data_IF_784188422755
#
_entry.id   IF_784188422755
#
_cell.length_a   1.000
_cell.length_b   1.000
_cell.length_c   1.000
_cell.angle_alpha   90.00
_cell.angle_beta   90.00
_cell.angle_gamma   90.00
#
_symmetry.space_group_name_H-M   'P 1'
#
loop_
_entity.id
_entity.type
_entity.pdbx_description
1 polymer ?
#
# COMPACT_ATOMS: atom_id res chain seq x y z
N UNK A 1 4.59 -10.38 17.17
CA UNK A 1 4.19 -9.40 17.95
C UNK A 1 4.72 -9.94 19.30
N UNK A 2 3.91 -11.40 20.55
CA UNK A 2 3.81 -11.80 21.32
C UNK A 2 5.37 -11.27 21.83
N UNK A 3 6.31 -12.09 21.15
CA UNK A 3 7.40 -12.12 21.91
C UNK A 3 7.90 -10.31 22.14
N UNK A 4 7.74 -9.36 21.10
CA UNK A 4 8.03 -8.50 21.61
C UNK A 4 7.41 -7.87 22.75
N UNK A 5 6.12 -7.52 23.00
CA UNK A 5 5.43 -7.88 24.23
C UNK A 5 4.98 -8.18 25.48
N UNK A 6 5.96 -9.50 25.25
CA UNK A 6 6.39 -9.91 26.33
C UNK A 6 7.62 -9.10 27.25
N UNK A 7 8.64 -9.31 26.08
CA UNK A 7 9.77 -8.49 26.39
C UNK A 7 10.18 -6.87 26.64
N UNK A 8 9.02 -6.16 26.07
CA UNK A 8 8.40 -4.53 26.05
C UNK A 8 8.22 -4.58 27.73
N UNK A 9 7.32 -5.42 28.11
CA UNK A 9 6.82 -5.57 29.63
C UNK A 9 7.69 -6.24 30.36
N UNK A 10 8.21 -6.82 30.31
CA UNK A 10 10.07 -7.39 30.80
C UNK A 10 11.15 -6.17 31.16
N UNK A 11 11.06 -5.66 30.23
CA UNK A 11 11.87 -4.43 30.42
C UNK A 11 11.50 -3.34 30.81
N UNK A 12 10.15 -3.24 30.79
CA UNK A 12 9.49 -1.64 31.90
C UNK A 12 9.80 -1.51 33.14
N UNK A 13 10.35 -0.52 33.63
CA UNK A 13 10.46 -0.18 34.42
C UNK A 13 8.88 0.18 35.56
N UNK A 14 8.45 -0.14 36.40
CA UNK A 14 6.96 0.23 36.60
C UNK A 14 6.71 -1.31 38.13
N UNK A 15 7.69 -1.09 38.66
CA UNK A 15 7.11 -2.34 39.92
C UNK A 15 6.77 -3.40 39.68
N UNK A 16 5.06 -3.53 40.04
CA UNK A 16 4.58 -4.91 39.97
C UNK A 16 4.25 -5.18 38.58
N UNK A 17 3.91 -6.49 38.21
CA UNK A 17 3.79 -6.99 36.86
C UNK A 17 1.96 -6.20 35.88
N UNK A 18 1.42 -6.34 37.36
CA UNK A 18 0.50 -5.24 36.79
C UNK A 18 0.65 -4.23 36.21
N UNK A 19 0.90 -3.21 37.18
CA UNK A 19 1.92 -2.00 35.99
C UNK A 19 2.14 -1.76 34.99
N UNK A 20 3.19 -2.62 35.22
CA UNK A 20 4.24 -2.77 33.79
C UNK A 20 2.79 -2.97 32.72
N UNK A 21 2.29 -3.85 32.80
CA UNK A 21 0.71 -4.50 31.74
C UNK A 21 -0.50 -3.01 31.43
N UNK A 22 -0.61 -2.48 32.51
CA UNK A 22 -1.37 -1.12 32.22
C UNK A 22 -0.79 -0.02 31.17
N UNK A 23 0.76 0.26 31.83
CA UNK A 23 1.14 1.02 31.26
C UNK A 23 1.77 0.67 29.92
N UNK A 24 1.49 -0.71 29.17
CA UNK A 24 1.72 -1.35 27.74
C UNK A 24 0.17 -0.81 27.38
N UNK A 25 -0.39 -1.63 27.79
CA UNK A 25 -2.47 -0.85 27.76
C UNK A 25 -2.12 0.22 27.15
N UNK A 26 -1.96 1.04 28.02
CA UNK A 26 -2.03 2.60 27.70
C UNK A 26 -1.25 3.23 26.45
N UNK A 27 0.24 2.75 26.67
CA UNK A 27 0.89 2.82 25.08
C UNK A 27 0.31 2.11 23.83
N UNK A 28 -0.48 0.92 24.32
CA UNK A 28 -1.43 0.32 23.02
C UNK A 28 -2.23 1.01 22.47
N UNK A 29 -3.23 2.12 23.49
CA UNK A 29 -4.33 2.46 23.17
C UNK A 29 -4.18 3.69 22.91
N UNK A 30 -2.71 4.51 22.51
CA UNK A 30 -2.35 5.27 21.91
C UNK A 30 -2.84 5.65 20.33
N UNK A 31 -3.65 6.58 19.87
CA UNK A 31 -4.66 6.94 19.08
C UNK A 31 -4.34 6.55 17.75
N UNK A 32 -2.92 6.70 17.43
CA UNK A 32 -2.40 6.49 16.45
C UNK A 32 -2.04 5.33 15.95
N UNK A 33 -1.93 4.29 17.34
CA UNK A 33 -1.71 3.22 17.22
C UNK A 33 -2.65 2.36 16.39
N UNK A 34 -4.06 3.08 17.47
CA UNK A 34 -5.61 2.53 17.04
C UNK A 34 -5.95 2.59 15.46
N UNK A 35 -5.84 3.91 15.39
CA UNK A 35 -6.05 4.41 13.96
C UNK A 35 -5.11 2.94 12.73
N UNK A 36 -4.09 2.90 12.80
CA UNK A 36 -3.00 1.79 11.85
C UNK A 36 -3.87 0.76 11.97
N UNK A 37 -3.88 0.24 13.15
CA UNK A 37 -4.50 -1.35 13.37
C UNK A 37 -5.94 -1.40 12.84
N UNK A 38 -7.24 0.08 13.12
CA UNK A 38 -8.00 -0.24 12.06
C UNK A 38 -7.91 -0.11 10.17
N UNK A 39 -7.12 0.42 10.51
CA UNK A 39 -6.35 0.46 8.55
C UNK A 39 -5.86 -0.79 8.56
N UNK A 40 -5.04 -1.32 8.83
CA UNK A 40 -4.77 -2.81 8.37
C UNK A 40 -6.04 -3.88 8.46
N UNK A 41 -7.18 -3.58 9.47
CA UNK A 41 -8.53 -4.68 9.41
C UNK A 41 -9.00 -4.41 8.13
N UNK A 42 -9.41 -3.10 8.29
CA UNK A 42 -10.09 -2.61 6.93
C UNK A 42 -9.13 -2.61 5.38
N UNK A 43 -8.06 -2.76 5.51
CA UNK A 43 -7.37 -2.99 4.61
C UNK A 43 -7.31 -4.38 4.05
N UNK A 44 -6.92 -5.38 5.19
CA UNK A 44 -7.29 -6.98 4.85
C UNK A 44 -8.60 -7.72 4.44
N UNK A 45 -9.69 -6.69 5.07
CA UNK A 45 -11.15 -6.89 4.69
C UNK A 45 -11.39 -6.26 2.95
N UNK A 46 -10.52 -5.19 2.44
CA UNK A 46 -11.04 -4.85 1.19
C UNK A 46 -10.14 -5.56 0.22
N UNK A 47 -8.86 -6.02 0.71
CA UNK A 47 -7.73 -6.94 0.22
C UNK A 47 -9.07 -8.60 -0.06
N UNK A 48 -9.72 -8.79 0.56
CA UNK A 48 -10.20 -9.97 0.55
C UNK A 48 -11.45 -10.27 -0.48
N UNK A 49 -12.45 -9.11 0.06
CA UNK A 49 -13.51 -8.33 -0.77
C UNK A 49 -13.59 -8.44 -2.15
N UNK A 50 -12.22 -7.72 -2.72
CA UNK A 50 -11.86 -7.90 -3.76
C UNK A 50 -10.89 -8.74 -4.66
N UNK A 51 -10.56 -9.73 -3.68
CA UNK A 51 -10.32 -10.76 -4.15
C UNK A 51 -10.74 -12.07 -4.36
N UNK A 52 -12.06 -12.17 -3.59
CA UNK A 52 -13.04 -12.98 -3.61
C UNK A 52 -14.18 -12.35 -4.94
N UNK A 53 -14.48 -11.53 -5.33
CA UNK A 53 -15.30 -11.04 -6.23
C UNK A 53 -14.56 -10.96 -8.21
N UNK A 54 -13.04 -11.26 -7.79
CA UNK A 54 -12.28 -11.31 -8.94
C UNK A 54 -11.52 -9.71 -9.26
N UNK A 55 -12.06 -8.79 -8.73
CA UNK A 55 -11.24 -7.69 -8.69
C UNK A 55 -9.69 -7.67 -9.07
N UNK A 56 -8.87 -8.03 -8.35
CA UNK A 56 -7.23 -8.40 -8.36
C UNK A 56 -7.19 -8.54 -9.66
N UNK A 57 -7.76 -10.13 -10.08
CA UNK A 57 -7.79 -10.49 -11.34
C UNK A 57 -7.67 -9.44 -12.46
N UNK A 58 -8.62 -8.73 -12.98
CA UNK A 58 -9.82 -7.96 -13.68
C UNK A 58 -8.34 -6.50 -13.84
N UNK A 59 -8.18 -6.29 -12.42
CA UNK A 59 -6.69 -5.16 -12.41
C UNK A 59 -5.50 -5.87 -12.88
N UNK A 60 -5.24 -6.79 -12.86
CA UNK A 60 -3.90 -7.33 -13.05
C UNK A 60 -3.96 -7.92 -14.63
N UNK A 61 -5.37 -8.02 -15.00
CA UNK A 61 -5.16 -8.16 -16.82
C UNK A 61 -5.06 -6.57 -17.27
N UNK A 62 -6.00 -5.87 -16.99
CA UNK A 62 -5.49 -4.35 -17.16
C UNK A 62 -4.23 -3.79 -17.16
N UNK A 63 -3.67 -3.93 -15.99
CA UNK A 63 -1.78 -3.52 -16.16
C UNK A 63 -1.54 -4.82 -17.07
N UNK A 64 -1.48 -5.83 -17.10
CA UNK A 64 -0.34 -6.54 -18.30
C UNK A 64 -0.81 -6.14 -19.39
N UNK A 65 -2.21 -6.08 -20.01
CA UNK A 65 -2.58 -5.13 -21.43
C UNK A 65 -1.98 -3.85 -22.17
N UNK A 66 -1.69 -3.03 -20.75
CA UNK A 66 -1.41 -1.32 -20.85
C UNK A 66 0.73 -1.44 -20.25
N UNK A 67 0.86 -2.68 -19.88
CA UNK A 67 2.37 -2.67 -19.64
C UNK A 67 3.00 -3.73 -20.17
N UNK A 68 3.98 -4.05 -21.36
CA UNK A 68 4.51 -5.23 -21.52
C UNK A 68 5.95 -5.66 -20.16
N UNK A 69 5.96 -7.15 -20.56
CA UNK A 69 6.17 -8.02 -18.90
C UNK A 69 7.09 -7.02 -18.84
N UNK A 70 8.59 -6.74 -19.14
CA UNK A 70 9.87 -5.62 -18.51
C UNK A 70 9.25 -4.73 -18.03
N UNK A 71 8.32 -3.64 -18.01
CA UNK A 71 7.91 -2.86 -17.22
C UNK A 71 7.01 -2.82 -16.18
N UNK A 72 6.57 -4.24 -16.05
CA UNK A 72 5.43 -4.47 -15.02
C UNK A 72 5.60 -3.86 -13.71
N UNK A 73 6.80 -4.28 -13.38
CA UNK A 73 7.84 -3.62 -11.99
C UNK A 73 8.31 -1.87 -11.77
N UNK A 74 8.62 -1.88 -12.92
CA UNK A 74 9.35 -0.62 -12.80
C UNK A 74 7.62 0.29 -13.61
N UNK A 75 6.41 0.02 -13.83
CA UNK A 75 5.41 0.76 -13.93
C UNK A 75 4.41 1.14 -12.61
N UNK A 76 4.72 -0.52 -12.05
CA UNK A 76 4.04 -0.40 -10.47
C UNK A 76 4.79 0.25 -9.36
N UNK A 77 6.26 0.21 -9.79
CA UNK A 77 7.27 1.22 -9.01
C UNK A 77 6.98 3.05 -8.95
N UNK A 78 6.79 3.10 -10.36
CA UNK A 78 6.04 4.64 -10.65
C UNK A 78 4.96 5.06 -9.83
N UNK A 79 3.98 3.96 -10.12
CA UNK A 79 2.50 4.30 -9.73
C UNK A 79 2.21 4.24 -8.36
N UNK A 80 2.61 3.56 -7.27
CA UNK A 80 3.55 3.79 -6.01
C UNK A 80 3.68 4.81 -5.59
N UNK A 81 4.70 5.61 -6.40
CA UNK A 81 5.59 6.76 -6.01
C UNK A 81 4.54 7.79 -6.34
N UNK A 82 3.62 7.98 -7.66
CA UNK A 82 2.39 8.80 -7.32
C UNK A 82 1.78 8.58 -6.41
N UNK A 83 0.75 7.47 -6.04
CA UNK A 83 0.18 7.25 -5.27
C UNK A 83 0.11 7.59 -4.04
N UNK A 84 1.64 7.43 -3.61
CA UNK A 84 2.14 7.67 -1.67
C UNK A 84 2.36 9.66 -2.01
N UNK A 85 2.74 9.85 -2.85
CA UNK A 85 2.77 11.82 -3.13
C UNK A 85 1.74 12.13 -2.67
N UNK A 86 0.59 11.55 -3.38
CA UNK A 86 -0.94 12.23 -3.48
C UNK A 86 -1.21 12.25 -2.49
N UNK A 87 -1.46 10.80 -1.51
CA UNK A 87 -2.21 10.31 -0.40
C UNK A 87 -1.45 11.09 0.27
N UNK A 88 0.11 11.29 0.77
CA UNK A 88 0.47 11.62 1.72
C UNK A 88 0.92 9.91 2.76
N UNK A 89 0.40 9.08 2.29
CA UNK A 89 0.48 8.08 3.25
C UNK A 89 1.18 6.37 2.54
N UNK A 90 2.40 6.09 2.99
CA UNK A 90 3.26 5.06 2.13
C UNK A 90 2.15 3.65 2.63
N UNK A 91 1.70 3.41 4.20
CA UNK A 91 0.31 2.55 4.31
C UNK A 91 -0.42 2.35 3.42
N UNK A 92 -1.17 3.60 3.29
CA UNK A 92 -2.18 3.66 2.71
C UNK A 92 -2.09 3.07 1.31
N UNK A 93 -0.87 3.32 0.53
CA UNK A 93 -0.40 2.81 -0.53
C UNK A 93 0.19 1.72 -0.74
N UNK A 94 0.60 0.99 -0.20
CA UNK A 94 1.19 -0.72 0.30
C UNK A 94 -0.26 -1.52 0.23
N UNK A 95 -0.82 -1.31 0.71
CA UNK A 95 -2.21 -1.85 1.19
C UNK A 95 -3.24 -1.71 -0.06
N UNK A 96 -3.40 -0.39 -0.81
CA UNK A 96 -3.99 -0.31 -2.08
C UNK A 96 -3.69 -1.62 -2.90
N UNK A 97 -2.12 -1.30 -3.31
CA UNK A 97 -1.30 -2.22 -4.17
C UNK A 97 -0.89 -3.21 -4.14
N UNK A 98 -0.52 -3.62 -2.86
CA UNK A 98 0.03 -5.14 -2.65
C UNK A 98 -0.84 -6.18 -3.08
N UNK A 99 -2.00 -6.47 -3.07
CA UNK A 99 -3.22 -7.54 -3.76
C UNK A 99 -2.45 -7.25 -5.39
N UNK A 100 -2.60 -6.45 -5.98
CA UNK A 100 -2.42 -6.26 -7.57
C UNK A 100 -1.01 -6.97 -7.69
N UNK A 101 0.05 -6.30 -6.73
CA UNK A 101 1.34 -6.83 -7.14
C UNK A 101 1.67 -8.13 -6.84
N UNK A 102 1.09 -8.97 -6.07
CA UNK A 102 0.94 -10.05 -5.90
C UNK A 102 0.20 -11.15 -7.14
N UNK A 103 -0.77 -10.65 -7.05
CA UNK A 103 -1.33 -11.53 -8.51
C UNK A 103 -0.31 -11.09 -9.94
N UNK A 104 -0.05 -10.00 -10.36
CA UNK A 104 0.94 -9.51 -11.04
C UNK A 104 2.13 -11.06 -11.20
N UNK A 105 2.79 -11.13 -9.71
CA UNK A 105 3.66 -12.20 -9.51
C UNK A 105 3.31 -13.70 -9.87
N UNK A 106 2.18 -14.00 -9.17
CA UNK A 106 1.38 -15.09 -9.79
C UNK A 106 1.53 -15.52 -10.98
N UNK A 107 1.04 -14.42 -12.04
CA UNK A 107 0.67 -14.75 -13.27
C UNK A 107 2.03 -14.40 -14.25
N UNK A 108 3.16 -13.61 -14.03
CA UNK A 108 4.26 -13.49 -14.48
C UNK A 108 5.58 -14.64 -14.10
N UNK A 109 5.29 -15.05 -12.62
CA UNK A 109 6.41 -15.98 -12.62
C UNK A 109 7.36 -14.95 -11.55
N UNK A 110 7.44 -14.13 -11.19
CA UNK A 110 7.76 -12.99 -10.29
C UNK A 110 7.58 -13.52 -8.87
N UNK A 111 8.92 -13.47 -7.81
CA UNK A 111 8.70 -13.67 -6.85
C UNK A 111 7.70 -12.44 -5.96
N UNK A 112 6.80 -13.35 -5.10
CA UNK A 112 6.10 -12.07 -4.43
C UNK A 112 7.00 -11.01 -3.88
N UNK A 113 7.90 -11.64 -2.72
CA UNK A 113 8.55 -10.52 -1.66
C UNK A 113 9.51 -9.51 -2.94
N UNK A 114 9.52 -9.84 -4.18
CA UNK A 114 10.24 -8.56 -5.08
C UNK A 114 9.05 -7.74 -5.47
N UNK A 115 7.88 -8.30 -5.95
CA UNK A 115 6.68 -7.31 -6.28
C UNK A 115 6.33 -6.94 -5.01
N UNK A 116 5.89 -7.09 -3.84
CA UNK A 116 6.02 -6.18 -2.52
C UNK A 116 6.93 -5.63 -2.44
N UNK A 117 8.25 -5.64 -2.47
CA UNK A 117 9.31 -4.85 -2.30
C UNK A 117 9.29 -4.05 -3.33
N UNK A 118 9.06 -4.10 -4.71
CA UNK A 118 8.80 -3.01 -5.69
C UNK A 118 7.62 -1.28 -5.31
N UNK A 119 6.55 -2.55 -4.50
CA UNK A 119 5.29 -1.49 -3.66
C UNK A 119 5.53 -0.70 -2.73
N UNK A 120 6.24 -1.33 -1.74
CA UNK A 120 7.21 -0.44 -0.65
C UNK A 120 7.84 0.03 -0.88
N UNK A 121 9.05 0.21 -1.43
CA UNK A 121 9.66 1.07 -1.91
C UNK A 121 9.21 2.15 -2.63
N UNK A 122 8.61 1.89 -3.62
CA UNK A 122 7.98 3.11 -4.32
C UNK A 122 6.93 3.98 -3.29
N UNK A 123 6.13 3.33 -2.24
CA UNK A 123 5.17 3.84 -1.50
C UNK A 123 6.03 4.89 -0.49
N UNK A 124 7.52 4.26 -0.13
CA UNK A 124 8.13 4.91 0.79
C UNK A 124 8.83 6.16 0.34
N UNK A 125 9.02 5.89 -0.92
CA UNK A 125 10.11 7.44 -1.90
C UNK A 125 8.60 8.14 -1.91
N UNK A 126 7.34 7.89 -2.40
CA UNK A 126 6.14 8.95 -2.47
C UNK A 126 6.22 9.85 -1.21
N UNK A 127 5.98 9.15 0.15
CA UNK A 127 5.65 9.38 1.61
C UNK A 127 6.83 10.78 1.39
N UNK A 128 8.28 10.42 1.62
CA UNK A 128 9.18 11.19 1.71
C UNK A 128 9.02 11.94 1.01
N UNK A 129 8.79 12.70 -0.24
CA UNK A 129 8.68 13.88 -1.06
C UNK A 129 6.64 14.03 -0.89
N UNK A 130 5.87 13.64 0.16
CA UNK A 130 4.48 14.18 0.17
C UNK A 130 4.43 15.36 1.01
N UNK A 131 3.84 16.74 0.59
CA UNK A 131 3.94 17.68 1.17
C UNK A 131 2.56 17.02 2.60
N UNK A 132 1.63 16.54 2.45
CA UNK A 132 0.36 16.15 3.23
C UNK A 132 1.07 15.07 4.07
N UNK A 133 2.18 14.48 4.14
CA UNK A 133 2.48 13.15 5.08
C UNK A 133 2.60 13.36 5.96
N UNK A 134 1.82 12.33 7.51
CA UNK A 134 1.82 13.35 8.51
C UNK A 134 3.61 12.90 9.44
N UNK A 135 3.88 11.36 8.80
CA UNK A 135 5.46 12.04 9.29
C UNK A 135 6.28 13.00 8.60
N UNK A 136 6.22 13.98 7.71
CA UNK A 136 7.03 15.20 6.88
C UNK A 136 6.46 16.18 7.88
N UNK A 137 5.35 16.57 7.88
CA UNK A 137 4.79 17.23 8.91
C UNK A 137 4.92 17.46 10.11
N UNK A 138 5.37 16.58 11.11
CA UNK A 138 5.34 16.32 12.19
C UNK A 138 7.21 16.64 12.72
N UNK A 139 7.97 16.20 11.40
CA UNK A 139 9.53 15.77 11.51
C UNK A 139 9.49 17.50 11.19
N UNK A 140 9.25 18.51 10.30
CA UNK A 140 9.43 19.42 10.18
C UNK A 140 9.22 20.90 11.35
N UNK A 141 8.02 20.63 11.74
CA UNK A 141 6.98 21.31 12.81
C UNK A 141 7.81 21.10 13.85
N UNK A 142 8.42 20.07 14.02
CA UNK A 142 9.12 19.76 16.06
C UNK A 142 10.80 20.33 15.46
N UNK A 143 11.39 20.15 14.33
CA UNK A 143 12.62 21.27 14.06
C UNK A 143 12.28 22.24 13.75
N UNK A 144 11.07 23.15 13.77
CA UNK A 144 11.01 24.54 13.16
C UNK A 144 11.45 24.74 11.90
N UNK A 145 11.69 23.48 11.12
CA UNK A 145 12.11 23.44 9.20
C UNK A 145 10.83 24.00 8.79
N UNK A 146 11.22 24.67 7.37
CA UNK A 146 10.06 24.80 6.57
C UNK A 146 10.06 23.47 5.75
N UNK A 147 8.61 23.15 4.89
CA UNK A 147 8.31 22.17 4.37
C UNK A 147 8.81 22.43 3.13
N UNK A 148 9.28 23.52 2.21
CA UNK A 148 10.09 23.60 1.01
C UNK A 148 11.40 23.08 1.00
N UNK A 149 11.84 23.73 2.19
CA UNK A 149 13.87 23.23 2.06
C UNK A 149 13.72 21.88 2.77
N UNK A 150 12.59 21.47 3.12
CA UNK A 150 12.77 19.89 3.47
C UNK A 150 12.58 18.88 1.82
N UNK A 151 11.64 19.33 1.60
CA UNK A 151 11.51 18.96 -0.04
C UNK A 151 12.45 18.84 -0.91
N UNK A 152 13.49 20.10 -0.68
CA UNK A 152 14.69 20.63 -2.19
C UNK A 152 15.94 20.13 -1.33
N UNK A 153 15.79 19.37 -0.59
CA UNK A 153 16.60 18.52 0.42
C UNK A 153 16.50 16.74 0.00
N UNK A 154 15.26 16.63 0.47
CA UNK A 154 14.83 15.09 0.27
C UNK A 154 15.15 14.36 -1.36
N UNK A 155 14.28 15.71 -2.15
CA UNK A 155 14.38 15.09 -3.39
C UNK A 155 15.64 15.18 -4.18
N UNK A 156 16.80 15.94 -3.67
CA UNK A 156 18.02 16.09 -4.46
C UNK A 156 18.58 14.52 -4.21
N UNK A 157 18.35 13.71 -2.90
CA UNK A 157 18.33 12.54 -2.51
C UNK A 157 18.22 11.24 -3.18
N UNK A 158 16.86 11.39 -2.58
CA UNK A 158 15.79 10.15 -3.27
C UNK A 158 15.83 10.43 -4.76
N UNK A 159 15.40 11.67 -5.47
CA UNK A 159 15.11 11.39 -6.81
C UNK A 159 16.13 10.43 -7.81
N UNK A 160 17.96 10.74 -7.20
CA UNK A 160 18.81 9.91 -8.29
C UNK A 160 18.77 8.43 -7.67
N UNK A 161 17.77 8.15 -6.56
CA UNK A 161 18.16 6.70 -5.89
C UNK A 161 16.82 6.05 -6.41
N UNK A 162 16.11 6.90 -6.19
CA UNK A 162 14.32 6.18 -7.55
C UNK A 162 14.91 5.88 -8.83
N UNK A 163 15.12 6.80 -9.66
CA UNK A 163 15.88 6.92 -11.08
C UNK A 163 16.39 5.41 -11.14
N UNK A 164 17.21 5.01 -10.40
CA UNK A 164 18.58 3.79 -10.35
C UNK A 164 17.88 2.97 -9.79
N UNK A 165 16.67 2.78 -9.08
CA UNK A 165 15.32 1.88 -8.83
C UNK A 165 14.76 1.89 -9.60
N UNK A 166 14.04 2.26 -10.47
CA UNK A 166 13.29 2.42 -11.43
C UNK A 166 13.80 1.80 -12.62
N UNK A 167 15.12 2.09 -13.16
CA UNK A 167 16.30 1.08 -13.76
C UNK A 167 16.47 -0.30 -13.65
N UNK A 168 16.40 -0.41 -12.17
CA UNK A 168 17.29 -1.64 -11.97
C UNK A 168 15.34 -2.82 -12.12
N UNK A 169 14.75 -2.06 -12.03
CA UNK A 169 13.19 -2.73 -11.80
C UNK A 169 13.22 -3.28 -13.72
N UNK A 170 12.97 -2.37 -14.25
CA UNK A 170 13.18 -2.43 -15.76
C UNK A 170 14.00 -3.42 -15.98
N UNK A 171 15.62 -3.42 -15.57
CA UNK A 171 16.59 -4.95 -15.61
C UNK A 171 15.94 -6.18 -15.52
N UNK A 172 15.89 -5.97 -14.23
CA UNK A 172 14.79 -7.44 -13.83
C UNK A 172 13.79 -7.91 -14.67
N UNK A 173 12.87 -6.95 -15.01
CA UNK A 173 11.68 -7.53 -15.88
C UNK A 173 12.22 -7.67 -16.97
N UNK A 174 13.05 -7.49 -17.37
CA UNK A 174 13.46 -8.27 -19.10
C UNK A 174 14.02 -9.28 -18.62
N UNK A 175 13.98 -10.51 -17.65
CA UNK A 175 14.01 -11.66 -17.62
C UNK A 175 12.70 -12.13 -17.13
N UNK A 176 11.49 -11.60 -17.35
CA UNK A 176 10.17 -11.83 -17.42
C UNK A 176 9.47 -12.27 -18.87
N UNK A 177 9.14 -13.46 -19.14
CA UNK A 177 8.91 -13.82 -20.35
C UNK A 177 7.79 -13.43 -21.19
N UNK A 178 8.00 -13.01 -22.37
CA UNK A 178 6.24 -12.07 -22.97
C UNK A 178 5.87 -13.07 -22.85
N UNK A 179 5.54 -14.43 -22.45
CA UNK A 179 4.41 -15.73 -22.79
C UNK A 179 3.37 -15.58 -21.86
N UNK A 180 2.77 -15.02 -21.40
CA UNK A 180 1.81 -14.66 -19.88
C UNK A 180 0.77 -14.49 -20.63
N UNK A 181 -0.45 -15.24 -20.90
CA UNK A 181 -1.62 -15.16 -21.23
C UNK A 181 -2.58 -13.92 -20.11
N UNK A 182 -2.69 -13.07 -20.97
CA UNK A 182 -4.05 -11.86 -20.74
C UNK A 182 -5.41 -12.25 -20.24
N UNK A 183 -5.76 -12.14 -19.33
CA UNK A 183 -7.15 -12.99 -19.28
C UNK A 183 -8.19 -12.05 -19.92
N UNK A 184 -9.46 -12.13 -20.22
CA UNK A 184 -10.46 -10.83 -20.78
C UNK A 184 -10.05 -9.91 -19.42
N UNK A 185 -10.14 -8.33 -19.80
CA UNK A 185 -10.55 -7.81 -19.01
C UNK A 185 -11.89 -6.96 -18.13
N UNK A 186 -12.19 -7.35 -17.61
CA UNK A 186 -13.63 -7.59 -16.70
C UNK A 186 -14.12 -6.12 -16.09
N UNK A 187 -14.52 -4.89 -16.85
CA UNK A 187 -14.11 -3.41 -16.89
C UNK A 187 -14.97 -3.54 -14.94
N UNK A 188 -16.18 -4.05 -14.97
CA UNK A 188 -16.93 -4.10 -14.22
C UNK A 188 -16.49 -4.11 -12.55
N UNK A 189 -15.09 -5.31 -12.89
CA UNK A 189 -14.63 -5.57 -11.94
C UNK A 189 -13.66 -4.82 -11.34
N UNK A 190 -13.28 -3.99 -11.98
CA UNK A 190 -12.43 -3.27 -12.27
C UNK A 190 -12.48 -2.46 -10.86
N UNK A 191 -13.27 -1.54 -11.50
CA UNK A 191 -14.43 0.24 -10.80
C UNK A 191 -13.61 -0.06 -9.47
N UNK A 192 -14.17 -0.68 -8.50
CA UNK A 192 -14.01 -0.94 -7.23
C UNK A 192 -12.27 -0.49 -6.96
N UNK A 193 -11.17 -0.66 -7.95
CA UNK A 193 -9.76 -0.77 -7.51
C UNK A 193 -9.46 1.13 -8.17
N UNK A 194 -10.01 1.57 -9.28
CA UNK A 194 -10.29 2.59 -9.69
C UNK A 194 -10.64 3.76 -9.16
N UNK A 195 -12.03 3.67 -8.52
CA UNK A 195 -12.37 4.28 -7.34
C UNK A 195 -11.78 4.19 -6.03
N UNK A 196 -10.95 3.16 -5.73
CA UNK A 196 -10.13 3.29 -4.84
C UNK A 196 -9.01 4.27 -4.46
N UNK A 197 -8.10 3.91 -6.44
CA UNK A 197 -7.39 4.74 -6.49
C UNK A 197 -7.42 6.33 -6.48
N UNK A 198 -8.46 6.83 -7.45
CA UNK A 198 -8.74 7.91 -7.51
C UNK A 198 -9.27 8.89 -6.36
N UNK A 199 -9.95 8.22 -5.26
CA UNK A 199 -10.15 8.72 -4.21
C UNK A 199 -9.19 9.04 -3.19
N UNK A 200 -7.84 7.91 -2.83
CA UNK A 200 -7.14 8.29 -2.53
C UNK A 200 -6.36 9.20 -3.03
N UNK A 201 -5.87 9.47 -4.40
CA UNK A 201 -5.59 10.47 -5.04
C UNK A 201 -6.01 11.89 -4.86
N UNK A 202 -7.40 11.85 -4.63
CA UNK A 202 -8.21 13.34 -3.92
C UNK A 202 -8.22 13.70 -2.36
N UNK A 203 -7.37 13.08 -1.94
CA UNK A 203 -6.11 13.40 -0.45
C UNK A 203 -7.58 12.32 0.29
N UNK A 204 -8.41 11.97 -0.20
CA UNK A 204 -9.75 11.12 1.21
C UNK A 204 -9.10 10.25 2.50
N UNK A 205 -9.48 10.61 3.65
CA UNK A 205 -8.84 9.74 4.28
C UNK A 205 -8.92 8.13 4.11
N UNK A 206 -8.00 7.32 4.29
CA UNK A 206 -7.58 6.33 4.29
C UNK A 206 -8.24 5.18 4.19
N UNK A 207 -9.13 5.47 5.69
CA UNK A 207 -10.10 4.40 6.00
C UNK A 207 -11.34 4.74 5.23
N UNK A 208 -11.80 5.85 5.09
CA UNK A 208 -13.11 6.55 3.89
C UNK A 208 -12.91 5.70 2.60
N UNK A 209 -11.25 5.91 2.74
CA UNK A 209 -11.26 5.12 0.77
C UNK A 209 -11.21 3.72 0.97
N UNK A 210 -10.86 2.78 2.16
CA UNK A 210 -10.76 1.64 2.17
C UNK A 210 -12.63 1.15 2.24
N UNK A 211 -13.41 1.39 3.09
CA UNK A 211 -14.96 1.39 3.71
C UNK A 211 -14.96 1.78 1.98
N UNK A 212 -15.22 2.34 1.30
CA UNK A 212 -15.79 2.35 0.11
C UNK A 212 -15.28 1.55 -0.91
N UNK A 213 -14.27 0.94 -0.86
CA UNK A 213 -13.50 -0.09 -1.36
C UNK A 213 -14.12 -1.31 -1.35
N UNK A 214 -14.78 -1.53 0.12
CA UNK A 214 -15.19 -2.68 0.37
C UNK A 214 -16.19 -2.82 0.20
N UNK A 215 -17.24 -1.56 0.39
CA UNK A 215 -18.50 -1.63 0.15
C UNK A 215 -19.17 -1.73 -1.72
N UNK A 216 -18.06 -0.93 -2.02
CA UNK A 216 -18.28 -1.18 -3.91
C UNK A 216 -17.54 -2.44 -4.19
N UNK A 217 -16.97 -3.30 -3.55
CA UNK A 217 -16.43 -4.63 -4.11
C UNK A 217 -17.20 -5.47 -3.33
N UNK A 218 -18.32 -5.52 -2.44
CA UNK A 218 -19.52 -6.11 -1.90
C UNK A 218 -20.65 -5.79 -2.96
N UNK A 219 -20.98 -5.08 -3.35
CA UNK A 219 -21.60 -4.87 -4.38
C UNK A 219 -21.73 -4.97 -5.70
N UNK A 220 -20.36 -4.90 -5.81
CA UNK A 220 -20.18 -5.82 -7.20
C UNK A 220 -19.91 -7.09 -7.56
N UNK A 221 -19.35 -7.48 -6.67
CA UNK A 221 -19.26 -9.51 -6.20
C UNK A 221 -20.73 -10.14 -6.17
N UNK A 222 -21.77 -8.72 -5.47
CA UNK A 222 -23.01 -9.56 -5.27
C UNK A 222 -23.70 -9.03 -6.74
N UNK A 223 -23.25 -8.70 -7.43
CA UNK A 223 -24.07 -8.34 -8.83
C UNK A 223 -23.69 -9.19 -10.18
N UNK A 224 -22.36 -9.37 -9.63
CA UNK A 224 -21.13 -10.42 -10.66
C UNK A 224 -21.29 -11.56 -10.39
N UNK A 225 -22.28 -12.40 -9.20
CA UNK A 225 -22.32 -13.84 -8.78
C UNK A 225 -20.97 -13.72 -8.74
N UNK A 226 -20.04 -13.19 -8.02
CA UNK A 226 -18.48 -13.38 -7.07
C UNK A 226 -18.66 -14.32 -5.86
N UNK A 227 -19.55 -13.83 -5.08
CA UNK A 227 -20.57 -14.11 -4.03
C UNK A 227 -20.93 -14.86 -3.66
N UNK A 228 -21.02 -16.10 -3.33
CA UNK A 228 -22.37 -17.01 -2.85
C UNK A 228 -22.90 -16.38 -1.22
N UNK A 229 -23.75 -16.11 -1.11
CA UNK A 229 -24.22 -15.50 0.06
C UNK A 229 -25.00 -16.45 1.32
N UNK A 230 -24.60 -18.35 0.81
CA UNK A 230 -24.89 -19.02 2.03
C UNK A 230 -23.97 -19.84 1.74
#
# INVERSE_FOLDING_TARGET
>A
FVIASVVAIAMSKGGKLSNRTEQFCRGAANSNIMLMVLIFILAGAFAQTAKAMGAVDATVNLAMSILPGNLLAAGIFLAACFISISVGTSVGTIVALAPVAVGIAGKTGMPDALMLGVVVSGAMFGDNLSFISDTTIVATRTQGCNMNDKFKVNIRIALPIAILTGFLYVLIGNGVGSGYETGPIEWVKVLPYLIVLITAICGVNVMMVLIVGIILSGIVGLLTGGFDIW
#
